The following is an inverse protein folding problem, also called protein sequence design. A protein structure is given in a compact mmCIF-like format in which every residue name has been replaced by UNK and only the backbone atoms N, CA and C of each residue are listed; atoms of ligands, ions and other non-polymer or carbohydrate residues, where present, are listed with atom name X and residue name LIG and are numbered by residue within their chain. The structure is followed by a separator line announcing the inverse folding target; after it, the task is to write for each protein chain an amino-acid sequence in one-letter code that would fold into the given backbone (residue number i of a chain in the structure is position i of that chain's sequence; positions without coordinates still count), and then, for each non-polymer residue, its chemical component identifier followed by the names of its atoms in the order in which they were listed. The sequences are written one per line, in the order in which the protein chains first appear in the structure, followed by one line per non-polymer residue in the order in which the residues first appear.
data_IF_775659971169
#
_entry.id   IF_775659971169
#
_cell.length_a   1.000
_cell.length_b   1.000
_cell.length_c   1.000
_cell.angle_alpha   90.00
_cell.angle_beta   90.00
_cell.angle_gamma   90.00
#
_symmetry.space_group_name_H-M   'P 1'
#
loop_
_entity.id
_entity.type
_entity.pdbx_description
1 polymer ?
#
# COMPACT_ATOMS: atom_id res chain seq x y z
N UNK A 1 -34.23 45.21 -29.97
CA UNK A 1 -33.24 43.97 -30.66
C UNK A 1 -31.97 43.68 -29.25
N UNK A 2 -31.38 45.10 -28.88
CA UNK A 2 -30.69 44.60 -27.81
C UNK A 2 -30.92 43.40 -26.49
N UNK A 3 -31.88 43.30 -25.87
CA UNK A 3 -32.51 42.64 -25.47
C UNK A 3 -33.05 41.27 -25.99
N UNK A 4 -32.82 40.68 -27.21
CA UNK A 4 -32.68 39.84 -27.71
C UNK A 4 -31.53 39.01 -28.19
N UNK A 5 -30.51 39.97 -28.10
CA UNK A 5 -29.07 39.47 -28.46
C UNK A 5 -28.35 39.21 -26.94
N UNK A 6 -28.83 39.76 -25.78
CA UNK A 6 -28.43 39.50 -24.59
C UNK A 6 -29.08 37.88 -24.61
N UNK A 7 -30.51 38.07 -24.56
CA UNK A 7 -31.25 36.50 -23.95
C UNK A 7 -30.63 35.26 -25.51
N UNK A 8 -29.89 35.79 -26.24
CA UNK A 8 -29.52 34.68 -27.23
C UNK A 8 -28.05 34.36 -26.93
N UNK A 9 -27.44 35.04 -26.90
CA UNK A 9 -26.11 34.91 -25.80
C UNK A 9 -25.81 34.21 -24.13
N UNK A 10 -26.99 34.43 -23.95
CA UNK A 10 -27.43 33.83 -22.52
C UNK A 10 -27.82 31.90 -23.16
N UNK A 11 -28.62 32.15 -23.69
CA UNK A 11 -29.27 30.62 -24.46
C UNK A 11 -28.26 30.07 -24.73
N UNK A 12 -27.15 30.49 -25.59
CA UNK A 12 -26.26 29.54 -26.36
C UNK A 12 -25.01 29.60 -25.16
N UNK A 13 -25.02 30.16 -24.09
CA UNK A 13 -24.11 29.79 -22.87
C UNK A 13 -24.78 28.62 -21.91
N UNK A 14 -25.82 28.46 -21.93
CA UNK A 14 -26.67 27.52 -21.32
C UNK A 14 -26.25 26.21 -21.74
N UNK A 15 -26.39 26.19 -23.21
CA UNK A 15 -26.44 24.89 -23.85
C UNK A 15 -25.10 23.99 -23.76
N UNK A 16 -24.16 25.02 -23.93
CA UNK A 16 -22.34 24.25 -23.34
C UNK A 16 -22.12 23.61 -22.04
N UNK A 17 -22.76 23.74 -21.46
CA UNK A 17 -23.27 23.84 -19.69
C UNK A 17 -23.38 22.67 -19.62
N UNK A 18 -23.43 21.35 -19.99
CA UNK A 18 -24.01 19.97 -19.94
C UNK A 18 -22.33 19.29 -19.68
N UNK A 19 -21.51 19.69 -20.49
CA UNK A 19 -20.29 18.68 -19.82
C UNK A 19 -19.68 19.16 -18.68
N UNK A 20 -19.90 20.25 -18.14
CA UNK A 20 -19.42 20.90 -16.93
C UNK A 20 -19.86 19.82 -15.31
N UNK A 21 -21.05 19.42 -15.48
CA UNK A 21 -21.46 19.48 -14.61
C UNK A 21 -21.63 17.18 -14.19
N UNK A 22 -20.78 16.61 -15.13
CA UNK A 22 -20.57 15.58 -15.67
C UNK A 22 -20.40 14.88 -14.42
N UNK A 23 -21.08 13.48 -13.71
CA UNK A 23 -20.40 12.74 -13.01
C UNK A 23 -19.16 11.95 -13.71
N UNK A 24 -18.42 11.76 -12.78
CA UNK A 24 -17.38 10.31 -13.08
C UNK A 24 -18.34 9.26 -12.82
N UNK A 25 -18.57 8.03 -13.98
CA UNK A 25 -18.35 7.06 -13.76
C UNK A 25 -17.71 6.06 -13.47
N UNK A 26 -17.52 5.18 -12.61
CA UNK A 26 -16.56 4.04 -12.31
C UNK A 26 -16.85 3.62 -13.51
N UNK A 27 -15.30 2.47 -13.51
CA UNK A 27 -14.94 1.71 -14.69
C UNK A 27 -15.94 0.42 -14.83
N UNK A 28 -16.72 0.46 -15.53
CA UNK A 28 -17.47 -0.54 -14.89
C UNK A 28 -17.20 -1.75 -15.95
N UNK A 29 -16.23 -2.15 -16.67
CA UNK A 29 -15.80 -3.19 -17.18
C UNK A 29 -13.72 -3.57 -16.74
N UNK A 30 -13.87 -4.43 -15.87
CA UNK A 30 -12.42 -5.63 -15.80
C UNK A 30 -12.16 -5.93 -17.27
N UNK A 31 -10.73 -5.83 -17.61
CA UNK A 31 -10.39 -6.90 -19.12
C UNK A 31 -10.98 -8.78 -18.25
N UNK A 32 -11.52 -9.05 -19.56
CA UNK A 32 -11.99 -10.58 -19.48
C UNK A 32 -10.94 -11.52 -20.33
N UNK A 33 -10.62 -12.51 -19.10
CA UNK A 33 -9.59 -13.03 -19.31
C UNK A 33 -8.27 -12.50 -18.40
N UNK A 34 -8.53 -11.87 -17.11
CA UNK A 34 -7.48 -11.92 -16.14
C UNK A 34 -7.00 -12.73 -15.80
N UNK A 35 -7.43 -14.06 -15.23
CA UNK A 35 -6.99 -15.30 -14.77
C UNK A 35 -6.88 -16.11 -15.71
N UNK A 36 -5.83 -16.97 -15.72
CA UNK A 36 -5.39 -18.27 -16.80
C UNK A 36 -6.25 -19.21 -16.40
N UNK A 37 -6.71 -19.72 -15.88
CA UNK A 37 -7.54 -20.83 -15.63
C UNK A 37 -9.03 -20.17 -15.42
N UNK A 38 -10.11 -20.76 -16.16
CA UNK A 38 -11.64 -20.91 -16.30
C UNK A 38 -11.63 -21.12 -14.75
N UNK A 39 -12.07 -20.34 -13.24
CA UNK A 39 -12.65 -20.32 -12.21
C UNK A 39 -13.80 -20.59 -12.31
N UNK A 40 -14.58 -21.75 -12.29
CA UNK A 40 -16.27 -21.81 -12.19
C UNK A 40 -16.67 -20.96 -11.41
N UNK A 41 -18.08 -20.31 -11.17
CA UNK A 41 -18.52 -19.60 -10.86
C UNK A 41 -19.40 -19.99 -9.48
N UNK A 42 -18.62 -21.15 -8.75
CA UNK A 42 -19.61 -21.70 -7.78
C UNK A 42 -18.89 -21.51 -6.70
N UNK A 43 -19.87 -20.61 -5.68
CA UNK A 43 -19.26 -19.98 -4.08
C UNK A 43 -18.63 -18.57 -4.16
N UNK A 44 -19.57 -17.76 -3.53
CA UNK A 44 -19.50 -16.89 -3.13
C UNK A 44 -18.60 -16.28 -2.30
N UNK A 45 -17.89 -17.42 -1.73
CA UNK A 45 -17.08 -17.56 -0.24
C UNK A 45 -15.78 -16.96 -0.68
N UNK A 46 -15.02 -15.92 -0.42
CA UNK A 46 -13.64 -15.77 -0.94
C UNK A 46 -12.54 -15.57 0.21
N UNK A 47 -11.39 -15.90 0.40
CA UNK A 47 -10.84 -16.03 1.59
C UNK A 47 -10.12 -14.36 1.65
N UNK A 48 -10.87 -13.66 0.74
CA UNK A 48 -10.27 -12.11 1.35
C UNK A 48 -11.80 -11.55 1.70
N UNK A 49 -12.72 -12.31 1.94
CA UNK A 49 -13.96 -11.54 3.33
C UNK A 49 -13.46 -12.68 4.25
N UNK A 50 -12.54 -13.15 4.71
CA UNK A 50 -11.88 -13.90 6.06
C UNK A 50 -11.40 -12.32 7.23
N UNK A 51 -11.88 -12.51 8.25
CA UNK A 51 -11.03 -11.81 8.82
C UNK A 51 -9.64 -12.34 8.90
N UNK A 52 -8.63 -11.57 9.32
CA UNK A 52 -7.23 -11.93 9.68
C UNK A 52 -7.23 -12.66 10.92
N UNK A 53 -8.09 -12.57 11.86
CA UNK A 53 -7.93 -13.57 13.01
C UNK A 53 -8.66 -14.83 12.87
N UNK A 54 -9.21 -15.03 11.81
CA UNK A 54 -10.02 -15.98 11.78
C UNK A 54 -8.69 -16.87 10.70
N UNK A 55 -8.22 -15.78 9.87
CA UNK A 55 -6.53 -16.90 9.07
C UNK A 55 -5.90 -17.09 9.87
N UNK A 56 -5.15 -16.33 10.69
CA UNK A 56 -4.26 -15.95 11.26
C UNK A 56 -4.40 -16.81 12.75
N UNK A 57 -4.55 -18.41 13.36
CA UNK A 57 -4.72 -18.91 14.21
C UNK A 57 -4.18 -18.83 15.44
N UNK A 58 -2.64 -18.87 15.45
CA UNK A 58 -1.72 -18.33 15.95
C UNK A 58 -1.75 -17.31 16.67
N UNK A 59 -1.94 -17.37 17.89
CA UNK A 59 -1.68 -16.41 19.61
C UNK A 59 -0.53 -15.43 18.91
N UNK A 60 0.46 -15.78 19.03
CA UNK A 60 1.92 -15.27 18.82
C UNK A 60 1.57 -14.40 18.12
N UNK A 61 0.84 -14.95 16.57
CA UNK A 61 1.28 -13.99 15.30
C UNK A 61 0.12 -12.93 15.53
N UNK A 62 -0.77 -13.53 16.19
CA UNK A 62 -2.29 -12.50 16.04
C UNK A 62 -1.88 -11.15 17.37
N UNK A 63 -1.27 -11.44 18.17
CA UNK A 63 -0.19 -10.12 19.34
C UNK A 63 0.81 -9.69 17.77
N UNK A 64 1.26 -10.20 17.59
CA UNK A 64 2.20 -9.46 16.58
C UNK A 64 1.42 -8.10 15.48
N UNK A 65 0.69 -9.13 15.02
CA UNK A 65 -0.51 -8.40 13.96
C UNK A 65 -0.83 -6.98 14.75
N UNK A 66 -2.14 -7.44 15.91
CA UNK A 66 -2.18 -6.36 16.55
C UNK A 66 -1.12 -4.95 16.89
N UNK A 67 -0.28 -5.71 17.63
CA UNK A 67 1.04 -4.74 18.20
C UNK A 67 1.94 -3.30 16.51
N UNK A 68 1.67 -4.03 15.43
CA UNK A 68 1.94 -3.44 13.95
C UNK A 68 0.41 -2.36 13.85
N UNK A 69 -0.39 -2.79 13.68
CA UNK A 69 -1.85 -2.24 13.47
C UNK A 69 -1.60 -0.94 14.46
N UNK A 70 -1.52 -1.10 16.13
CA UNK A 70 -1.41 0.31 16.79
C UNK A 70 -0.21 0.87 16.35
N UNK A 71 0.94 0.03 16.34
CA UNK A 71 2.52 0.88 16.55
C UNK A 71 2.93 1.63 14.76
N UNK A 72 2.79 0.69 13.75
CA UNK A 72 3.61 1.46 12.93
C UNK A 72 3.14 2.67 12.11
N UNK A 73 4.62 2.92 11.55
CA UNK A 73 4.75 4.42 11.65
C UNK A 73 3.96 5.00 10.45
N UNK A 74 3.84 3.74 9.28
CA UNK A 74 3.83 4.16 7.63
C UNK A 74 2.27 3.59 7.90
N UNK A 75 1.34 3.09 8.76
CA UNK A 75 -0.11 3.08 8.71
C UNK A 75 -0.61 4.13 9.82
N UNK A 76 0.41 4.82 10.41
CA UNK A 76 -0.23 5.99 11.21
C UNK A 76 -0.22 7.07 10.36
N UNK A 77 1.17 7.68 9.48
CA UNK A 77 1.26 8.36 8.71
C UNK A 77 0.00 8.44 7.62
N UNK A 78 -0.45 7.27 6.79
CA UNK A 78 -1.68 6.88 6.29
C UNK A 78 -3.26 7.58 6.62
N UNK A 79 -3.19 6.97 7.89
CA UNK A 79 -4.21 8.04 8.70
C UNK A 79 -4.48 9.24 8.86
N UNK A 80 -2.74 9.74 9.06
CA UNK A 80 -2.57 11.83 8.88
C UNK A 80 -3.42 11.97 7.57
N UNK A 81 -2.78 11.17 6.62
CA UNK A 81 -3.23 11.94 5.11
C UNK A 81 -4.47 11.82 4.88
N UNK A 82 -5.26 10.75 5.90
CA UNK A 82 -7.19 10.80 5.96
C UNK A 82 -7.76 11.92 6.37
N UNK A 83 -6.79 12.31 7.64
CA UNK A 83 -6.75 13.41 8.23
C UNK A 83 -7.01 15.06 6.98
N UNK A 84 -5.97 15.14 7.04
CA UNK A 84 -5.23 16.26 5.46
C UNK A 84 -6.55 16.04 4.67
N UNK A 85 -6.79 15.15 4.15
CA UNK A 85 -8.17 15.20 3.15
C UNK A 85 -9.02 15.43 3.69
N UNK A 86 -9.63 15.26 4.49
CA UNK A 86 -10.96 15.41 5.37
C UNK A 86 -11.02 17.14 5.68
N UNK A 87 -9.53 17.67 5.99
CA UNK A 87 -9.78 18.77 6.29
C UNK A 87 -9.61 19.98 4.80
N UNK A 88 -8.89 19.47 3.81
CA UNK A 88 -9.05 19.83 2.05
C UNK A 88 -10.94 19.71 1.77
N UNK A 89 -11.53 19.11 2.10
CA UNK A 89 -12.54 18.84 1.91
C UNK A 89 -13.64 19.78 2.34
N UNK A 90 -13.17 19.72 3.96
CA UNK A 90 -14.32 21.21 4.48
C UNK A 90 -14.06 22.23 3.75
N UNK A 91 -12.51 22.53 3.78
CA UNK A 91 -12.55 23.81 2.83
C UNK A 91 -12.84 23.96 1.62
N UNK A 92 -13.43 22.84 0.97
CA UNK A 92 -13.84 22.85 -0.14
C UNK A 92 -15.20 23.05 -0.41
N UNK A 93 -16.08 22.26 1.36
CA UNK A 93 -17.42 22.65 1.38
C UNK A 93 -17.71 24.31 1.65
N UNK A 94 -16.84 24.38 2.37
CA UNK A 94 -17.23 25.98 2.78
C UNK A 94 -17.22 27.58 1.79
N UNK A 95 -16.13 27.01 0.70
CA UNK A 95 -15.80 27.48 -0.33
C UNK A 95 -17.18 28.03 -1.31
N UNK A 96 -18.25 27.38 -0.81
CA UNK A 96 -19.61 27.74 -1.26
C UNK A 96 -20.36 29.20 -0.21
N UNK A 97 -19.95 29.21 0.70
CA UNK A 97 -19.96 30.58 1.68
C UNK A 97 -18.94 31.66 1.83
N UNK A 98 -19.84 32.97 2.05
CA UNK A 98 -18.66 34.04 1.41
C UNK A 98 -17.43 33.92 2.73
N UNK A 99 -16.35 34.71 2.37
CA UNK A 99 -15.05 34.97 2.65
C UNK A 99 -16.01 36.16 3.46
N UNK A 100 -15.60 36.27 4.68
CA UNK A 100 -15.26 37.45 5.89
C UNK A 100 -13.95 37.85 6.06
N UNK A 101 -13.46 39.35 5.98
CA UNK A 101 -12.09 39.97 6.28
C UNK A 101 -12.68 40.99 6.72
N UNK A 102 -11.50 41.33 8.02
CA UNK A 102 -11.26 42.77 8.47
C UNK A 102 -10.08 43.46 8.33
N UNK A 103 -9.91 44.61 7.15
CA UNK A 103 -8.80 45.32 6.28
C UNK A 103 -8.78 46.75 6.81
N UNK A 104 -8.32 46.73 8.00
CA UNK A 104 -8.19 47.78 8.66
C UNK A 104 -6.76 48.72 7.82
N UNK A 105 -7.46 49.75 7.34
CA UNK A 105 -6.11 50.87 6.88
C UNK A 105 -6.16 51.94 6.80
N UNK A 106 -4.64 52.45 7.34
CA UNK A 106 -4.36 54.24 7.44
C UNK A 106 -3.45 54.60 6.65
N UNK A 107 -3.64 56.06 5.65
CA UNK A 107 -2.91 56.32 4.97
C UNK A 107 -2.61 58.05 4.93
N UNK A 108 -1.40 58.25 5.31
CA UNK A 108 -0.92 59.37 5.16
C UNK A 108 -0.20 59.90 3.87
N UNK A 109 -0.98 61.20 3.38
CA UNK A 109 -0.16 61.75 1.84
C UNK A 109 0.02 62.89 2.24
N UNK A 110 0.96 63.40 1.81
CA UNK A 110 1.64 65.31 1.46
C UNK A 110 1.92 65.15 0.09
N UNK A 111 1.30 66.39 -0.28
CA UNK A 111 1.85 66.64 -1.49
C UNK A 111 2.34 67.97 -1.73
N UNK A 112 3.04 68.87 -2.37
CA UNK A 112 4.10 69.59 -2.35
C UNK A 112 4.26 70.70 -1.03
N UNK A 113 4.89 69.61 0.03
CA UNK A 113 5.16 70.18 1.09
C UNK A 113 3.79 70.88 2.39
N UNK A 114 2.70 70.33 1.62
CA UNK A 114 1.57 70.67 2.22
C UNK A 114 1.64 69.71 3.70
N UNK A 115 0.23 70.44 4.30
CA UNK A 115 0.26 69.32 6.14
C UNK A 115 -0.27 68.12 5.17
N UNK A 116 0.36 67.23 5.44
CA UNK A 116 -0.21 65.64 5.58
C UNK A 116 -1.13 65.54 5.99
N UNK A 117 -2.10 64.44 4.90
CA UNK A 117 -3.57 63.84 5.62
C UNK A 117 -3.51 63.26 5.57
N UNK A 118 -4.66 62.75 6.66
CA UNK A 118 -4.59 61.44 7.21
C UNK A 118 -5.81 60.72 7.07
N UNK A 119 -5.70 59.57 6.40
CA UNK A 119 -7.37 58.99 5.98
C UNK A 119 -7.24 57.30 6.58
N UNK A 120 -8.21 57.13 7.27
CA UNK A 120 -8.25 55.74 7.66
C UNK A 120 -9.76 54.94 7.27
N UNK A 121 -9.54 53.95 6.92
CA UNK A 121 -10.22 52.93 6.72
C UNK A 121 -10.75 51.61 7.20
N UNK A 122 -11.90 51.27 7.98
CA UNK A 122 -11.78 50.43 8.73
C UNK A 122 -13.09 49.38 7.83
N UNK A 123 -13.46 48.81 7.12
CA UNK A 123 -13.78 47.84 6.32
C UNK A 123 -13.94 46.36 6.80
N UNK A 124 -15.09 45.57 7.26
CA UNK A 124 -15.57 44.24 7.01
C UNK A 124 -16.03 43.87 6.19
N UNK A 125 -15.03 43.31 5.12
CA UNK A 125 -15.68 42.64 3.53
C UNK A 125 -16.12 41.18 3.74
N UNK A 126 -17.36 41.30 2.73
CA UNK A 126 -17.76 40.28 2.32
C UNK A 126 -16.90 39.86 1.18
N UNK A 127 -16.99 38.08 0.58
CA UNK A 127 -16.69 38.41 -1.11
C UNK A 127 -17.65 37.06 -1.08
N UNK A 128 -18.22 36.34 -1.95
CA UNK A 128 -18.91 35.50 -2.30
C UNK A 128 -18.83 34.92 -3.75
N UNK A 129 -18.55 33.73 -4.19
CA UNK A 129 -17.96 33.25 -5.66
C UNK A 129 -19.47 32.30 -5.94
N UNK A 130 -20.51 32.61 -6.62
CA UNK A 130 -21.95 31.67 -7.09
C UNK A 130 -21.26 30.84 -7.82
N UNK A 131 -21.64 29.70 -7.75
CA UNK A 131 -21.09 28.90 -8.76
C UNK A 131 -22.02 27.81 -10.09
N UNK A 132 -21.71 29.08 -10.49
CA UNK A 132 -22.82 28.95 -12.11
C UNK A 132 -22.32 27.57 -12.89
N UNK A 133 -20.93 27.86 -13.70
CA UNK A 133 -19.73 27.04 -14.12
C UNK A 133 -19.94 25.91 -13.43
N UNK A 134 -19.65 25.47 -12.34
CA UNK A 134 -19.68 24.06 -11.63
C UNK A 134 -18.00 24.15 -11.32
N UNK A 135 -17.42 25.35 -10.97
CA UNK A 135 -16.42 25.17 -10.24
C UNK A 135 -15.76 24.85 -9.04
N UNK A 136 -16.17 25.49 -8.32
CA UNK A 136 -16.66 25.01 -6.80
C UNK A 136 -17.28 23.59 -6.74
N UNK A 137 -18.38 23.28 -7.25
CA UNK A 137 -18.83 21.90 -7.38
C UNK A 137 -17.67 21.17 -7.74
N UNK A 138 -16.80 20.89 -8.88
CA UNK A 138 -15.88 20.24 -9.47
C UNK A 138 -14.77 19.95 -8.26
N UNK A 139 -14.28 21.45 -8.23
CA UNK A 139 -13.40 21.25 -6.85
C UNK A 139 -13.54 20.25 -5.65
N UNK A 140 -15.08 21.01 -5.53
CA UNK A 140 -15.71 19.63 -4.00
C UNK A 140 -15.78 18.46 -4.21
N UNK A 141 -16.03 17.70 -5.86
CA UNK A 141 -15.78 16.48 -5.98
C UNK A 141 -14.90 15.91 -6.17
N UNK A 142 -13.43 16.78 -6.72
CA UNK A 142 -12.29 16.36 -6.71
C UNK A 142 -11.81 16.04 -5.26
N UNK A 143 -12.21 17.26 -4.03
CA UNK A 143 -11.45 17.11 -2.52
C UNK A 143 -12.29 15.69 -2.63
N UNK A 144 -13.03 15.26 -2.48
CA UNK A 144 -14.56 13.84 -2.21
C UNK A 144 -13.65 12.94 -2.83
N UNK A 145 -13.24 12.90 -4.13
CA UNK A 145 -12.44 11.91 -4.37
C UNK A 145 -11.42 11.97 -3.98
N UNK A 146 -10.40 12.90 -3.69
CA UNK A 146 -8.84 12.22 -3.00
C UNK A 146 -9.32 11.90 -1.73
N UNK A 147 -10.41 12.64 -0.69
CA UNK A 147 -11.04 12.03 0.56
C UNK A 147 -10.61 10.38 0.09
N UNK A 148 -11.83 9.58 -0.60
CA UNK A 148 -12.03 8.18 -1.00
C UNK A 148 -10.93 7.61 -0.94
N UNK A 149 -9.90 7.94 -2.12
CA UNK A 149 -8.31 8.03 -2.22
C UNK A 149 -7.58 7.60 -1.67
N UNK A 150 -7.36 8.36 -0.17
CA UNK A 150 -6.42 8.30 0.77
C UNK A 150 -7.43 7.66 1.79
N UNK A 151 -8.48 7.32 2.30
CA UNK A 151 -9.13 6.17 3.05
C UNK A 151 -8.88 4.81 1.55
N UNK A 152 -8.93 4.42 0.77
CA UNK A 152 -8.54 3.32 0.27
C UNK A 152 -6.56 3.27 0.37
N UNK A 153 -5.83 3.78 0.12
CA UNK A 153 -4.71 4.39 0.81
C UNK A 153 -4.28 3.70 1.81
N UNK A 154 -5.11 4.24 2.75
CA UNK A 154 -4.64 3.34 4.35
C UNK A 154 -5.44 2.26 4.94
N UNK A 155 -6.48 1.54 4.03
CA UNK A 155 -6.50 -0.02 3.95
C UNK A 155 -5.59 -0.47 2.91
N UNK A 156 -5.02 0.05 2.00
CA UNK A 156 -4.06 -0.79 1.40
C UNK A 156 -2.75 -1.24 2.12
N UNK A 157 -2.27 0.19 3.07
CA UNK A 157 -1.37 -0.25 3.71
C UNK A 157 -1.68 -1.19 4.70
N UNK A 158 -2.87 -1.13 5.77
CA UNK A 158 -3.33 -2.01 6.72
C UNK A 158 -3.03 -3.08 5.95
N UNK A 159 -3.48 -3.68 4.70
CA UNK A 159 -3.63 -4.70 4.43
C UNK A 159 -2.27 -5.32 4.15
N UNK A 160 -1.14 -4.68 3.39
CA UNK A 160 0.29 -4.72 3.29
C UNK A 160 0.66 -5.34 4.25
N UNK A 161 0.64 -4.13 5.83
CA UNK A 161 1.15 -4.38 6.93
C UNK A 161 0.99 -6.12 8.04
N UNK A 162 -0.34 -6.29 7.61
CA UNK A 162 -0.81 -7.62 8.11
C UNK A 162 -0.16 -8.95 7.67
N UNK A 163 0.01 -8.59 5.90
CA UNK A 163 0.66 -9.58 5.16
C UNK A 163 2.20 -9.74 5.76
N UNK A 164 3.06 -8.89 5.43
CA UNK A 164 4.31 -8.88 5.77
C UNK A 164 4.77 -8.81 7.08
N UNK A 165 3.83 -8.76 7.89
CA UNK A 165 3.95 -9.12 9.15
C UNK A 165 4.12 -10.77 9.93
N UNK A 166 3.14 -11.39 9.15
CA UNK A 166 2.83 -12.87 8.74
C UNK A 166 4.08 -13.68 7.63
N UNK A 167 4.43 -12.73 6.85
CA UNK A 167 5.59 -13.46 5.70
C UNK A 167 6.80 -13.69 6.57
N UNK A 168 6.62 -12.41 7.62
CA UNK A 168 8.51 -12.45 8.37
C UNK A 168 8.52 -13.42 9.54
N UNK A 169 6.98 -13.68 10.42
CA UNK A 169 6.59 -14.53 11.48
C UNK A 169 6.96 -16.00 11.12
N UNK A 170 6.42 -16.60 9.68
CA UNK A 170 6.69 -17.60 9.04
C UNK A 170 7.60 -17.84 8.40
N UNK A 171 8.27 -17.00 7.77
CA UNK A 171 10.17 -16.86 7.73
C UNK A 171 10.82 -17.08 8.79
N UNK A 172 10.42 -16.13 10.83
CA UNK A 172 11.23 -16.75 11.72
C UNK A 172 11.20 -18.32 11.83
N UNK A 173 9.71 -18.83 11.78
CA UNK A 173 9.60 -20.15 12.08
C UNK A 173 9.94 -21.16 11.00
N UNK A 174 10.77 -20.85 9.44
CA UNK A 174 11.56 -21.60 9.39
C UNK A 174 12.82 -21.69 9.28
N UNK A 175 13.26 -20.33 9.97
CA UNK A 175 14.32 -20.49 10.25
C UNK A 175 14.98 -21.26 11.55
N UNK A 176 14.08 -20.98 12.49
CA UNK A 176 14.12 -21.79 13.68
C UNK A 176 14.51 -22.97 13.31
N UNK A 177 13.36 -23.57 12.31
CA UNK A 177 13.53 -25.15 12.33
C UNK A 177 14.62 -25.84 11.33
N UNK A 178 14.81 -24.92 10.68
CA UNK A 178 16.48 -24.80 9.78
C UNK A 178 17.73 -25.31 10.55
N UNK A 179 17.55 -24.34 11.64
CA UNK A 179 18.58 -24.24 12.29
C UNK A 179 18.56 -25.50 13.79
N UNK A 180 17.41 -26.05 14.46
CA UNK A 180 17.35 -27.23 14.89
C UNK A 180 17.76 -27.85 13.97
N UNK A 181 17.22 -28.35 12.82
CA UNK A 181 17.91 -29.36 11.86
C UNK A 181 18.93 -29.44 11.49
N UNK A 182 19.51 -28.60 11.57
CA UNK A 182 21.00 -28.10 10.94
C UNK A 182 22.33 -28.59 12.63
N UNK A 183 21.59 -28.00 13.67
CA UNK A 183 22.28 -27.98 14.84
C UNK A 183 22.29 -29.40 15.26
N UNK A 184 21.32 -30.49 15.09
CA UNK A 184 21.15 -31.63 15.34
C UNK A 184 22.14 -32.34 14.40
N UNK A 185 21.59 -32.31 12.97
CA UNK A 185 23.06 -32.73 11.89
C UNK A 185 24.47 -32.29 12.44
N UNK A 186 25.03 -30.76 13.02
CA UNK A 186 26.14 -30.39 13.46
C UNK A 186 26.73 -31.51 14.60
N UNK A 187 25.84 -32.39 15.62
CA UNK A 187 26.66 -33.25 16.77
C UNK A 187 26.64 -34.40 15.81
N UNK A 188 25.77 -34.88 14.92
CA UNK A 188 25.77 -36.28 14.64
C UNK A 188 26.99 -36.60 13.61
N UNK A 189 27.18 -35.29 12.64
CA UNK A 189 29.28 -34.86 11.80
C UNK A 189 29.81 -34.97 12.86
N UNK A 190 29.92 -34.47 14.08
CA UNK A 190 31.27 -34.30 14.91
C UNK A 190 31.00 -35.94 15.73
N UNK A 191 30.45 -36.70 15.64
CA UNK A 191 30.30 -38.10 15.80
C UNK A 191 31.17 -38.79 15.06
N UNK A 192 30.38 -38.78 13.41
CA UNK A 192 30.93 -38.89 12.80
C UNK A 192 32.30 -39.24 12.53
N UNK A 193 33.12 -37.80 12.41
CA UNK A 193 34.38 -37.05 12.54
C UNK A 193 35.16 -38.42 13.76
N UNK A 194 34.30 -38.11 14.82
CA UNK A 194 35.45 -38.93 15.65
C UNK A 194 35.67 -40.56 15.69
N UNK A 195 34.42 -40.80 14.92
CA UNK A 195 34.31 -42.38 14.28
C UNK A 195 35.33 -42.65 13.04
N UNK A 196 35.35 -41.55 12.24
CA UNK A 196 36.26 -42.01 11.22
C UNK A 196 37.65 -41.47 11.62
N UNK A 197 38.16 -40.70 12.40
CA UNK A 197 39.24 -40.42 13.20
C UNK A 197 39.48 -41.77 13.87
N UNK A 198 38.88 -42.60 14.68
CA UNK A 198 39.52 -44.08 15.48
C UNK A 198 39.64 -45.20 14.31
N UNK A 199 38.79 -45.27 13.37
CA UNK A 199 38.90 -46.21 12.28
C UNK A 199 40.20 -46.14 11.22
N UNK A 200 40.44 -44.45 11.23
CA UNK A 200 42.00 -44.25 10.59
C UNK A 200 43.40 -44.77 11.45
N UNK A 201 43.49 -44.56 12.54
CA UNK A 201 44.14 -45.09 13.53
C UNK A 201 44.07 -46.65 13.68
N UNK A 202 43.00 -47.08 13.53
CA UNK A 202 42.80 -49.03 13.34
C UNK A 202 43.61 -49.53 11.78
N UNK A 203 43.92 -48.23 10.85
CA UNK A 203 44.17 -48.41 9.15
C UNK A 203 43.24 -49.00 8.66
N UNK A 204 41.53 -48.63 8.93
CA UNK A 204 40.42 -49.29 8.38
C UNK A 204 40.55 -47.96 7.44
N UNK A 205 40.73 -46.39 7.32
CA UNK A 205 40.01 -45.34 6.14
C UNK A 205 41.55 -44.51 5.98
N UNK A 206 41.19 -44.07 5.48
CA UNK A 206 42.26 -42.74 4.77
C UNK A 206 42.69 -41.51 5.66
N UNK A 207 43.58 -40.90 5.89
CA UNK A 207 43.70 -39.33 6.04
C UNK A 207 42.86 -38.88 5.38
N UNK A 208 42.86 -39.04 4.34
CA UNK A 208 42.02 -37.74 3.23
C UNK A 208 40.40 -37.96 3.69
N UNK A 209 39.83 -38.95 3.98
CA UNK A 209 38.28 -39.55 4.23
C UNK A 209 38.75 -38.95 5.74
N UNK A 210 39.35 -38.28 6.82
CA UNK A 210 39.17 -37.49 7.77
C UNK A 210 38.79 -36.16 7.55
N UNK A 211 39.80 -36.01 6.97
CA UNK A 211 39.91 -34.54 6.25
C UNK A 211 38.77 -34.46 5.59
N UNK A 212 38.17 -34.77 4.91
CA UNK A 212 36.70 -34.48 4.22
C UNK A 212 35.77 -34.39 4.86
N UNK A 213 35.16 -34.86 6.42
CA UNK A 213 34.78 -34.77 7.12
C UNK A 213 35.09 -34.16 8.31
N UNK A 214 36.02 -33.82 8.06
CA UNK A 214 36.60 -32.53 9.09
C UNK A 214 36.16 -31.16 8.47
N UNK A 215 36.45 -31.03 7.25
CA UNK A 215 35.68 -29.80 6.56
C UNK A 215 34.21 -29.85 6.25
N UNK A 216 33.65 -30.76 6.36
CA UNK A 216 32.14 -30.88 6.43
C UNK A 216 31.68 -30.55 7.89
N UNK A 217 32.34 -30.91 8.57
CA UNK A 217 31.69 -30.58 10.48
C UNK A 217 31.61 -28.68 10.16
N UNK A 218 33.03 -27.96 10.04
CA UNK A 218 33.19 -27.04 10.04
C UNK A 218 32.06 -26.44 9.25
N UNK A 219 31.87 -26.67 7.71
CA UNK A 219 30.78 -26.34 6.70
C UNK A 219 29.73 -26.03 7.49
N UNK A 220 29.15 -27.17 7.98
CA UNK A 220 27.53 -27.55 8.58
C UNK A 220 27.73 -26.27 10.06
N UNK A 221 28.72 -25.96 10.70
CA UNK A 221 29.11 -25.20 11.93
C UNK A 221 28.76 -23.94 11.39
N UNK A 222 29.06 -23.08 10.25
CA UNK A 222 28.85 -22.16 9.74
C UNK A 222 28.13 -22.25 9.32
N UNK A 223 26.74 -23.00 8.63
CA UNK A 223 25.43 -22.65 8.14
C UNK A 223 25.13 -22.61 9.61
N UNK A 224 25.19 -22.91 11.17
CA UNK A 224 24.42 -22.98 11.93
C UNK A 224 24.65 -21.44 12.64
N UNK A 225 26.06 -20.62 12.45
CA UNK A 225 26.45 -19.35 12.31
C UNK A 225 24.98 -18.11 11.55
N UNK A 226 25.71 -19.20 10.32
CA UNK A 226 24.71 -18.00 9.13
C UNK A 226 22.97 -17.98 9.65
N UNK A 227 22.35 -19.13 9.86
CA UNK A 227 21.02 -19.33 10.74
C UNK A 227 20.98 -17.89 12.03
N UNK A 228 21.64 -17.95 12.90
CA UNK A 228 22.06 -17.58 14.12
C UNK A 228 22.18 -15.87 13.72
N UNK A 229 22.51 -15.57 12.76
CA UNK A 229 22.60 -14.15 12.37
C UNK A 229 20.93 -13.89 11.13
N UNK A 230 20.91 -14.85 10.46
CA UNK A 230 19.65 -14.36 10.08
C UNK A 230 18.28 -14.48 10.79
N UNK A 231 18.57 -15.12 11.70
CA UNK A 231 17.03 -15.12 12.97
C UNK A 231 17.07 -13.66 13.35
N UNK A 232 18.38 -13.37 13.95
CA UNK A 232 18.42 -11.61 14.30
C UNK A 232 17.97 -10.68 13.89
N UNK A 233 18.79 -11.08 12.29
CA UNK A 233 18.37 -9.64 11.15
C UNK A 233 16.81 -9.60 10.80
N UNK A 234 16.44 -10.88 10.95
CA UNK A 234 14.50 -10.89 10.49
C UNK A 234 13.99 -10.53 11.80
N UNK A 235 13.99 -10.73 12.70
CA UNK A 235 13.54 -10.26 14.29
C UNK A 235 13.86 -8.60 14.25
N UNK A 236 14.86 -8.37 14.00
CA UNK A 236 15.34 -6.84 13.67
C UNK A 236 14.39 -6.41 12.86
N UNK A 237 14.02 -6.88 11.85
CA UNK A 237 13.45 -6.10 10.58
C UNK A 237 11.91 -6.64 11.36
N UNK A 238 11.19 -7.60 12.12
CA UNK A 238 9.97 -7.15 12.71
C UNK A 238 9.58 -6.39 13.80
N UNK A 239 10.47 -6.17 14.42
CA UNK A 239 10.32 -5.62 15.55
C UNK A 239 10.73 -3.99 15.07
N UNK A 240 11.38 -3.42 14.06
CA UNK A 240 10.92 -1.99 12.97
C UNK A 240 9.69 -1.89 12.37
N UNK A 241 9.07 -3.04 11.52
CA UNK A 241 7.74 -3.27 11.47
C UNK A 241 6.83 -3.02 12.23
N UNK A 242 6.90 -3.56 13.56
CA UNK A 242 6.01 -3.02 14.62
C UNK A 242 6.10 -1.98 15.57
N UNK A 243 7.30 -1.13 14.63
CA UNK A 243 8.07 0.35 15.17
C UNK A 243 8.01 0.51 16.94
N UNK A 244 9.07 -0.84 16.68
CA UNK A 244 9.71 -1.46 18.38
C UNK A 244 11.21 -1.37 18.34
N UNK A 245 11.71 -1.11 19.24
CA UNK A 245 13.15 -1.59 19.18
C UNK A 245 13.42 -2.69 18.90
N UNK A 246 14.67 -3.48 18.11
CA UNK A 246 15.45 -5.00 18.13
C UNK A 246 15.03 -5.65 19.85
N UNK A 247 14.29 -6.63 19.57
CA UNK A 247 14.26 -7.66 20.55
C UNK A 247 13.89 -8.56 20.41
N UNK A 248 13.62 -9.98 20.75
CA UNK A 248 13.67 -11.60 20.66
C UNK A 248 12.19 -10.89 20.53
N UNK A 249 11.63 -12.10 19.35
CA UNK A 249 10.27 -12.11 19.09
C UNK A 249 9.55 -13.42 19.37
N UNK A 250 8.41 -13.48 20.20
CA UNK A 250 8.13 -14.97 20.76
C UNK A 250 7.39 -15.49 19.46
N UNK A 251 7.34 -17.03 19.45
CA UNK A 251 6.84 -17.58 18.30
C UNK A 251 6.58 -19.11 18.77
N UNK A 252 5.84 -19.55 17.68
CA UNK A 252 5.15 -20.93 17.77
C UNK A 252 6.32 -21.62 17.50
N UNK A 253 5.70 -22.93 16.31
CA UNK A 253 6.71 -24.01 15.82
C UNK A 253 6.17 -23.94 14.73
N UNK A 254 7.26 -24.28 13.39
CA UNK A 254 5.77 -24.64 12.09
C UNK A 254 5.08 -25.62 11.83
N UNK A 255 5.48 -26.81 12.57
CA UNK A 255 4.75 -27.65 12.32
C UNK A 255 3.20 -27.44 13.05
N UNK A 256 3.06 -26.52 13.76
CA UNK A 256 1.73 -26.25 14.91
C UNK A 256 0.79 -25.62 13.53
N UNK A 257 1.32 -24.92 12.64
CA UNK A 257 0.62 -23.50 11.46
C UNK A 257 -0.26 -24.65 10.86
N UNK A 258 -1.49 -24.36 10.65
CA UNK A 258 -2.35 -24.59 9.74
C UNK A 258 -3.11 -23.30 9.34
N UNK A 259 -3.21 -23.29 7.80
CA UNK A 259 -3.92 -22.23 7.30
C UNK A 259 -4.85 -23.14 6.44
N UNK A 260 -5.72 -23.43 7.10
CA UNK A 260 -7.10 -23.95 6.21
C UNK A 260 -7.96 -22.56 5.94
N UNK A 261 -7.63 -22.44 4.87
CA UNK A 261 -8.97 -22.96 3.90
C UNK A 261 -8.52 -23.33 2.40
N UNK A 262 -9.90 -24.94 1.86
CA UNK A 262 -9.57 -24.89 1.15
C UNK A 262 -9.72 -24.17 -0.37
N UNK A 263 -8.14 -23.84 -1.04
CA UNK A 263 -7.65 -22.87 -1.86
C UNK A 263 -8.27 -23.37 -3.37
N UNK A 264 -9.35 -24.12 -3.36
CA UNK A 264 -10.16 -24.56 -4.53
C UNK A 264 -11.06 -23.86 -5.01
N UNK A 265 -11.36 -23.00 -4.30
CA UNK A 265 -12.45 -22.15 -4.77
C UNK A 265 -12.53 -20.73 -5.43
N UNK A 266 -13.09 -20.82 -6.59
CA UNK A 266 -13.53 -19.91 -7.71
C UNK A 266 -13.09 -18.56 -7.42
N UNK A 267 -11.88 -17.86 -7.71
CA UNK A 267 -12.09 -16.22 -7.33
C UNK A 267 -13.03 -15.33 -8.52
N UNK A 268 -13.88 -14.97 -8.41
CA UNK A 268 -14.91 -14.08 -9.12
C UNK A 268 -13.63 -12.66 -9.78
N UNK A 269 -13.82 -12.70 -10.80
CA UNK A 269 -12.77 -11.21 -11.03
C UNK A 269 -13.31 -10.17 -10.90
N UNK A 270 -14.57 -9.81 -10.34
CA UNK A 270 -15.10 -8.87 -9.83
C UNK A 270 -14.58 -8.44 -8.39
N UNK A 271 -13.74 -9.54 -7.58
CA UNK A 271 -13.72 -9.19 -6.77
C UNK A 271 -12.05 -8.37 -6.15
N UNK A 272 -12.10 -8.34 -7.23
CA UNK A 272 -10.23 -7.18 -7.71
C UNK A 272 -10.82 -5.78 -7.58
N UNK A 273 -12.01 -5.17 -7.82
CA UNK A 273 -12.74 -4.32 -7.46
C UNK A 273 -13.01 -3.64 -5.81
N UNK A 274 -12.73 -4.57 -5.50
CA UNK A 274 -12.61 -4.60 -3.67
C UNK A 274 -11.69 -4.19 -2.81
N UNK A 275 -10.58 -4.71 -3.62
CA UNK A 275 -8.91 -4.43 -3.79
C UNK A 275 -8.65 -2.90 -3.13
N UNK A 276 -7.99 -2.52 -1.97
CA UNK A 276 -7.96 -1.13 -1.49
C UNK A 276 -7.19 -0.16 -2.66
N UNK A 277 -6.25 -1.25 -3.01
CA UNK A 277 -5.16 -0.04 -4.03
C UNK A 277 -5.94 0.02 -5.53
N UNK A 278 -6.30 -1.33 -5.85
CA UNK A 278 -7.55 -1.03 -7.21
C UNK A 278 -8.64 0.52 -7.24
N UNK A 279 -8.91 0.26 -5.96
CA UNK A 279 -9.73 1.70 -5.12
C UNK A 279 -9.23 2.53 -5.16
N UNK A 280 -8.18 2.43 -5.08
CA UNK A 280 -7.12 4.04 -4.72
C UNK A 280 -7.13 4.87 -5.85
N UNK A 281 -6.10 3.83 -6.86
CA UNK A 281 -6.23 3.96 -8.42
C UNK A 281 -7.11 4.35 -9.26
N UNK A 282 -8.44 4.11 -8.97
CA UNK A 282 -10.26 4.53 -9.06
C UNK A 282 -10.07 5.48 -9.14
N UNK A 283 -10.13 5.72 -7.72
CA UNK A 283 -10.39 7.39 -6.77
C UNK A 283 -9.29 8.56 -7.15
N UNK A 284 -8.29 8.44 -7.59
CA UNK A 284 -7.61 9.04 -8.81
C UNK A 284 -7.63 9.50 -9.67
N UNK A 285 -8.25 8.24 -10.56
CA UNK A 285 -8.93 8.48 -11.71
C UNK A 285 -9.91 9.43 -12.03
N UNK A 286 -10.76 9.23 -10.47
CA UNK A 286 -11.89 10.21 -9.83
C UNK A 286 -11.26 11.78 -10.04
N UNK A 287 -10.74 11.77 -9.19
CA UNK A 287 -10.02 13.39 -8.75
C UNK A 287 -9.33 14.33 -10.14
N UNK A 288 -8.81 13.18 -10.78
CA UNK A 288 -8.24 13.91 -12.33
C UNK A 288 -9.30 14.13 -13.24
N UNK A 289 -10.70 13.23 -13.48
CA UNK A 289 -11.53 13.34 -13.73
C UNK A 289 -12.35 14.83 -13.44
N UNK A 290 -11.96 15.04 -12.17
CA UNK A 290 -12.87 16.17 -11.63
C UNK A 290 -11.99 17.62 -11.58
N UNK A 291 -10.63 17.26 -11.59
CA UNK A 291 -10.10 18.31 -12.16
C UNK A 291 -9.66 18.92 -13.80
N UNK A 292 -9.74 17.69 -14.81
CA UNK A 292 -10.02 18.10 -16.08
C UNK A 292 -11.30 19.20 -15.86
N UNK A 293 -12.29 18.83 -15.56
CA UNK A 293 -13.97 19.34 -15.32
C UNK A 293 -13.72 21.00 -14.83
N UNK A 294 -12.63 21.13 -13.64
CA UNK A 294 -13.06 22.33 -13.12
C UNK A 294 -11.98 22.98 -13.95
N UNK A 295 -10.35 22.79 -14.76
CA UNK A 295 -9.76 23.12 -15.53
C UNK A 295 -10.48 23.70 -16.42
N UNK A 296 -11.47 22.95 -17.21
CA UNK A 296 -12.44 23.80 -17.98
C UNK A 296 -13.35 25.03 -17.69
N UNK A 297 -13.52 24.56 -16.82
CA UNK A 297 -14.49 25.62 -15.80
C UNK A 297 -13.86 27.04 -16.21
N UNK A 298 -12.60 27.58 -16.25
CA UNK A 298 -12.22 29.01 -16.06
C UNK A 298 -12.00 28.95 -17.27
N UNK A 299 -12.41 28.57 -18.33
CA UNK A 299 -12.83 29.19 -19.86
C UNK A 299 -14.29 29.83 -19.66
N UNK A 300 -15.01 30.04 -18.61
CA UNK A 300 -16.49 30.40 -18.54
C UNK A 300 -16.37 31.43 -17.23
N UNK A 301 -17.35 33.15 -17.32
CA UNK A 301 -17.45 34.00 -16.50
C UNK A 301 -17.50 33.04 -15.17
N UNK A 302 -16.72 33.89 -14.39
CA UNK A 302 -16.90 34.06 -12.92
C UNK A 302 -17.64 35.21 -12.33
N UNK A 303 -19.10 34.60 -11.83
CA UNK A 303 -19.65 35.47 -10.46
C UNK A 303 -19.10 35.56 -9.31
N UNK A 304 -18.65 36.84 -8.65
CA UNK A 304 -18.38 37.36 -7.55
C UNK A 304 -19.15 38.57 -7.25
N UNK A 305 -20.01 38.23 -5.85
CA UNK A 305 -20.33 38.68 -5.59
C UNK A 305 -19.60 39.71 -4.46
N UNK A 306 -19.67 41.15 -3.80
CA UNK A 306 -18.88 41.25 -2.82
C UNK A 306 -19.13 42.74 -1.97
N UNK A 307 -19.56 42.60 -0.91
CA UNK A 307 -19.75 43.95 0.17
C UNK A 307 -18.80 44.30 1.32
N UNK A 308 -18.94 45.91 1.34
CA UNK A 308 -18.33 45.95 2.76
C UNK A 308 -19.23 47.33 3.52
N UNK A 309 -19.07 46.75 4.65
CA UNK A 309 -19.86 47.92 5.73
C UNK A 309 -18.28 48.42 6.75
N UNK A 310 -18.27 49.36 6.95
CA UNK A 310 -17.10 49.93 7.94
C UNK A 310 -17.24 51.33 8.14
N UNK A 311 -16.06 52.00 8.67
CA UNK A 311 -15.80 53.46 9.04
C UNK A 311 -15.09 53.87 8.29
N UNK A 312 -15.06 55.12 7.72
CA UNK A 312 -13.66 55.85 7.13
C UNK A 312 -14.18 57.27 7.28
N UNK A 313 -13.17 58.32 7.33
CA UNK A 313 -12.72 59.72 7.18
C UNK A 313 -12.32 59.96 6.48
N UNK A 314 -13.17 60.00 5.06
CA UNK A 314 -12.43 60.38 3.93
C UNK A 314 -12.49 61.86 3.64
N UNK A 315 -12.43 62.86 5.04
CA UNK A 315 -11.99 64.08 5.13
C UNK A 315 -10.77 64.49 5.89
N UNK A 316 -9.84 63.68 5.21
CA UNK A 316 -8.34 63.79 5.69
C UNK A 316 -8.59 64.90 7.37
N UNK A 317 -8.45 64.82 8.40
CA UNK A 317 -7.81 65.29 9.88
C UNK A 317 -8.18 64.67 10.91
N UNK A 318 -6.91 64.29 11.51
CA UNK A 318 -7.55 64.12 12.89
C UNK A 318 -8.99 62.44 13.12
N UNK A 319 -8.39 61.68 13.60
CA UNK A 319 -8.95 60.31 14.43
C UNK A 319 -9.69 60.97 15.50
N UNK A 320 -10.86 61.83 15.34
CA UNK A 320 -11.48 62.43 16.35
C UNK A 320 -12.64 61.93 16.41
N UNK A 321 -12.89 60.83 15.19
CA UNK A 321 -14.64 60.59 15.88
C UNK A 321 -14.35 59.51 14.62
N UNK A 322 -15.64 57.94 14.83
CA UNK A 322 -15.44 56.88 14.16
C UNK A 322 -15.96 57.22 12.64
N UNK A 323 -15.87 58.32 12.22
CA UNK A 323 -16.19 58.35 10.79
C UNK A 323 -17.51 58.18 10.51
N UNK A 324 -17.93 58.29 9.18
CA UNK A 324 -19.05 57.87 8.75
C UNK A 324 -19.26 56.04 8.29
N UNK A 325 -20.39 55.66 8.52
CA UNK A 325 -20.79 54.14 8.17
C UNK A 325 -20.60 54.32 6.45
N UNK A 326 -20.04 53.33 5.83
CA UNK A 326 -19.94 53.23 4.89
C UNK A 326 -20.64 51.64 4.54
N UNK A 327 -21.11 51.15 3.73
CA UNK A 327 -22.15 50.23 3.19
C UNK A 327 -21.31 50.22 1.54
N UNK A 328 -21.42 49.29 0.70
CA UNK A 328 -20.97 49.29 -0.43
C UNK A 328 -21.30 47.64 -0.86
N UNK A 329 -21.93 47.46 -1.80
CA UNK A 329 -22.44 46.27 -2.27
C UNK A 329 -21.78 45.80 -3.83
N UNK A 330 -21.28 45.38 -4.26
CA UNK A 330 -20.45 44.84 -5.43
C UNK A 330 -20.76 43.79 -6.31
N UNK A 331 -21.44 43.10 -7.40
CA UNK A 331 -21.70 42.59 -8.21
C UNK A 331 -20.56 42.41 -9.39
N UNK A 332 -19.75 41.64 -9.47
CA UNK A 332 -18.82 40.96 -10.75
C UNK A 332 -19.07 40.04 -11.75
N UNK A 333 -18.90 40.04 -12.80
CA UNK A 333 -18.69 38.96 -13.90
C UNK A 333 -17.90 39.24 -14.31
N UNK A 334 -16.72 38.22 -14.46
CA UNK A 334 -15.31 38.28 -14.99
C UNK A 334 -15.15 37.51 -16.07
N UNK A 335 -14.99 37.21 -16.93
CA UNK A 335 -14.33 37.08 -18.09
C UNK A 335 -13.03 36.76 -18.72
N UNK A 336 -12.52 36.45 -18.23
CA UNK A 336 -10.84 35.51 -19.23
C UNK A 336 -10.69 36.03 -20.45
N UNK A 337 -9.99 36.77 -21.16
CA UNK A 337 -10.45 36.79 -22.78
C UNK A 337 -9.46 36.17 -23.07
N UNK A 338 -8.30 37.11 -22.94
CA UNK A 338 -7.10 36.47 -22.85
C UNK A 338 -5.38 36.37 -21.74
N UNK A 339 -5.36 35.14 -21.23
CA UNK A 339 -4.39 34.81 -19.65
C UNK A 339 -2.83 34.54 -20.53
N UNK A 340 -2.88 34.81 -21.43
CA UNK A 340 -0.92 33.96 -21.53
C UNK A 340 -1.10 32.75 -21.93
N UNK A 341 -2.03 32.36 -22.42
CA UNK A 341 -2.04 30.72 -22.91
C UNK A 341 -2.45 30.00 -21.50
N UNK A 342 -2.63 29.91 -19.98
CA UNK A 342 -2.42 29.97 -18.57
C UNK A 342 -3.72 28.84 -18.97
N UNK A 343 -5.06 29.05 -19.12
CA UNK A 343 -6.05 28.23 -18.95
C UNK A 343 -6.24 27.23 -20.24
N UNK A 344 -5.38 27.49 -21.48
CA UNK A 344 -5.11 26.22 -22.12
C UNK A 344 -4.34 25.77 -21.84
N UNK A 345 -2.86 25.73 -21.19
CA UNK A 345 -1.93 24.99 -20.99
C UNK A 345 -2.41 24.36 -19.67
N UNK A 346 -2.63 24.81 -18.68
CA UNK A 346 -3.81 24.20 -17.32
C UNK A 346 -4.75 23.07 -17.94
N UNK A 347 -5.73 23.20 -18.93
CA UNK A 347 -6.59 22.39 -19.35
C UNK A 347 -5.74 21.22 -20.40
N UNK A 348 -4.77 21.28 -21.01
CA UNK A 348 -4.01 20.39 -21.65
C UNK A 348 -2.98 19.39 -20.43
N UNK A 349 -2.68 20.10 -19.19
CA UNK A 349 -1.92 19.43 -18.18
C UNK A 349 -3.15 18.72 -17.78
N UNK A 350 -4.18 19.12 -17.53
CA UNK A 350 -5.27 18.42 -16.36
C UNK A 350 -5.88 17.25 -17.57
N UNK A 351 -5.93 17.47 -18.84
CA UNK A 351 -6.20 15.86 -19.66
C UNK A 351 -4.95 15.54 -19.57
N UNK A 352 -3.47 15.53 -19.67
CA UNK A 352 -2.27 14.33 -19.84
C UNK A 352 -2.63 13.84 -18.19
N UNK A 353 -2.71 14.43 -17.40
CA UNK A 353 -2.93 13.88 -15.75
C UNK A 353 -4.10 12.93 -15.75
N UNK A 354 -5.25 13.54 -16.41
CA UNK A 354 -6.14 11.96 -16.13
C UNK A 354 -5.98 11.02 -17.16
N UNK A 355 -5.38 11.02 -18.35
CA UNK A 355 -4.83 9.81 -19.26
C UNK A 355 -3.89 9.05 -18.62
N UNK A 356 -2.88 9.77 -17.77
CA UNK A 356 -2.01 9.08 -16.96
C UNK A 356 -2.67 8.15 -15.94
N UNK A 357 -3.37 9.17 -15.26
CA UNK A 357 -4.25 8.36 -13.71
C UNK A 357 -5.21 6.92 -14.52
N UNK A 358 -5.73 6.99 -15.86
CA UNK A 358 -6.21 6.11 -16.68
C UNK A 358 -5.43 4.96 -16.91
N UNK A 359 -4.20 5.05 -17.33
CA UNK A 359 -3.15 4.33 -17.69
C UNK A 359 -2.74 3.26 -16.22
N UNK A 360 -2.42 4.05 -15.62
CA UNK A 360 -2.21 3.66 -13.82
C UNK A 360 -3.03 2.82 -13.53
N UNK A 361 -4.67 3.06 -13.35
CA UNK A 361 -5.55 2.31 -13.32
C UNK A 361 -5.51 1.65 -13.81
N UNK A 362 -5.59 0.79 -14.96
CA UNK A 362 -5.70 0.13 -15.96
C UNK A 362 -4.17 -0.59 -15.60
N UNK A 363 -2.66 -0.30 -15.47
CA UNK A 363 -1.82 -1.06 -15.11
C UNK A 363 -1.73 -1.80 -13.51
N UNK A 364 -2.87 -0.99 -12.68
CA UNK A 364 -3.21 -1.59 -10.91
C UNK A 364 -3.96 -3.07 -11.40
N UNK A 365 -4.97 -3.03 -12.33
CA UNK A 365 -5.83 -3.94 -12.45
C UNK A 365 -5.15 -4.71 -13.16
N UNK A 366 -4.16 -5.17 -13.74
CA UNK A 366 -3.23 -5.84 -14.67
C UNK A 366 -2.67 -7.11 -13.64
N UNK A 367 -1.83 -5.92 -12.92
CA UNK A 367 -0.87 -6.34 -11.70
C UNK A 367 -1.87 -7.37 -10.45
N UNK A 368 -2.76 -6.67 -9.70
CA UNK A 368 -3.76 -7.48 -9.02
C UNK A 368 -4.55 -8.80 -9.83
N UNK A 369 -4.40 -8.68 -11.07
CA UNK A 369 -4.58 -9.83 -11.74
C UNK A 369 -3.61 -10.98 -11.64
N UNK A 370 -2.36 -10.34 -12.15
CA UNK A 370 -1.34 -10.77 -11.97
C UNK A 370 -0.60 -11.77 -10.49
N UNK A 371 -1.01 -11.16 -9.39
CA UNK A 371 -0.55 -10.75 -8.09
C UNK A 371 -1.47 -12.63 -7.70
N UNK A 372 -2.65 -12.66 -8.24
CA UNK A 372 -3.74 -13.57 -7.77
C UNK A 372 -3.33 -14.56 -8.36
N UNK A 373 -2.79 -15.05 -9.92
CA UNK A 373 -2.45 -16.08 -10.48
C UNK A 373 -1.21 -16.79 -10.09
N UNK A 374 -0.18 -15.63 -9.48
CA UNK A 374 1.11 -16.11 -9.03
C UNK A 374 1.09 -16.83 -7.71
N UNK A 375 0.06 -16.32 -6.85
CA UNK A 375 -0.33 -16.83 -5.57
C UNK A 375 -1.59 -18.60 -5.79
N UNK A 376 -1.78 -18.67 -6.62
CA UNK A 376 -2.58 -19.83 -6.59
C UNK A 376 -1.40 -20.81 -7.27
N UNK A 377 -0.90 -20.59 -8.23
CA UNK A 377 0.57 -21.13 -8.52
C UNK A 377 1.51 -21.59 -8.07
N UNK A 378 2.13 -20.83 -7.07
CA UNK A 378 2.57 -21.07 -5.85
C UNK A 378 1.60 -22.01 -4.95
N UNK A 379 0.75 -21.61 -4.81
CA UNK A 379 0.00 -22.72 -3.50
C UNK A 379 -0.18 -23.87 -4.44
N UNK A 380 -0.38 -24.21 -5.54
CA UNK A 380 -0.28 -25.42 -6.13
C UNK A 380 1.25 -26.15 -6.37
N UNK A 381 2.11 -25.32 -7.01
CA UNK A 381 3.36 -25.87 -6.64
C UNK A 381 3.69 -25.91 -5.46
N UNK A 382 3.81 -25.33 -4.45
CA UNK A 382 4.39 -25.75 -2.91
C UNK A 382 3.47 -27.10 -2.46
N UNK A 383 2.46 -27.53 -2.49
CA UNK A 383 1.51 -28.66 -2.22
C UNK A 383 2.15 -29.62 -3.00
N UNK A 384 2.11 -29.83 -4.33
CA UNK A 384 2.76 -30.93 -4.83
C UNK A 384 4.03 -31.44 -4.64
N UNK A 385 5.04 -30.07 -3.86
CA UNK A 385 6.49 -30.38 -3.57
C UNK A 385 6.46 -30.97 -2.45
N UNK A 386 5.85 -30.91 -1.70
CA UNK A 386 5.63 -31.51 -0.05
C UNK A 386 5.42 -32.88 -0.16
N UNK A 387 4.45 -33.47 -1.46
CA UNK A 387 4.11 -34.79 -0.77
C UNK A 387 5.57 -35.62 -2.14
N UNK A 388 5.92 -34.73 -3.31
CA UNK A 388 7.01 -35.40 -3.87
C UNK A 388 8.62 -35.63 -2.35
N UNK A 389 8.56 -34.25 -1.81
CA UNK A 389 9.41 -33.98 -1.12
C UNK A 389 9.88 -34.93 0.32
N UNK A 390 8.24 -35.29 0.49
CA UNK A 390 8.08 -36.65 2.11
C UNK A 390 8.63 -37.93 1.03
N UNK A 391 8.28 -38.50 0.08
CA UNK A 391 8.75 -39.41 -0.56
C UNK A 391 10.24 -39.86 -0.62
N UNK A 392 10.83 -38.42 -1.44
CA UNK A 392 12.44 -38.15 -1.28
C UNK A 392 13.41 -38.61 0.12
N UNK A 393 12.96 -38.18 1.20
CA UNK A 393 12.92 -37.99 2.37
C UNK A 393 13.01 -39.33 2.93
N UNK A 394 11.63 -40.28 2.66
CA UNK A 394 11.82 -41.40 3.28
C UNK A 394 13.04 -42.26 2.51
N UNK A 395 13.02 -42.22 1.01
CA UNK A 395 14.24 -42.99 0.26
C UNK A 395 15.24 -42.80 0.88
N UNK A 396 15.56 -41.16 1.05
CA UNK A 396 17.10 -41.00 1.42
C UNK A 396 17.09 -41.39 3.17
N UNK A 397 16.39 -41.57 3.94
CA UNK A 397 16.78 -42.09 5.42
C UNK A 397 16.86 -43.88 4.97
N UNK A 398 16.29 -44.32 4.16
CA UNK A 398 16.53 -46.08 3.78
C UNK A 398 18.03 -46.00 3.46
N UNK A 399 18.34 -45.18 2.19
CA UNK A 399 20.17 -45.09 1.87
C UNK A 399 20.53 -44.59 3.27
N UNK A 400 20.72 -43.84 3.38
CA UNK A 400 21.34 -43.27 4.81
C UNK A 400 21.95 -44.60 6.23
N UNK A 401 20.36 -45.34 6.24
CA UNK A 401 20.74 -46.50 7.05
C UNK A 401 21.30 -47.70 6.33
N UNK A 402 20.84 -47.91 4.81
CA UNK A 402 21.31 -49.03 4.01
C UNK A 402 22.83 -48.93 3.92
N UNK A 403 23.33 -47.56 3.66
CA UNK A 403 25.02 -47.02 3.60
C UNK A 403 25.54 -47.84 4.26
N UNK A 404 24.90 -47.09 5.97
CA UNK A 404 25.42 -47.13 7.07
C UNK A 404 25.62 -49.26 7.60
N UNK A 405 24.80 -50.05 7.20
CA UNK A 405 24.73 -51.60 7.88
C UNK A 405 26.19 -51.89 6.31
N UNK A 406 25.91 -51.74 5.31
CA UNK A 406 27.34 -51.84 4.15
C UNK A 406 28.72 -51.72 4.96
N UNK A 407 28.79 -50.06 5.34
CA UNK A 407 29.80 -49.87 5.79
C UNK A 407 30.41 -51.10 6.94
N UNK A 408 29.53 -51.58 7.70
CA UNK A 408 29.79 -51.68 8.38
C UNK A 408 30.33 -53.45 8.64
N UNK A 409 29.81 -54.05 7.43
CA UNK A 409 30.20 -55.06 6.50
C UNK A 409 31.27 -55.24 5.49
N UNK A 410 31.57 -53.97 5.71
CA UNK A 410 33.01 -53.43 4.83
C UNK A 410 32.90 -53.83 2.96
N UNK A 411 31.61 -53.47 2.83
CA UNK A 411 30.71 -53.31 1.26
C UNK A 411 30.94 -52.04 0.82
N UNK A 412 30.48 -50.79 1.47
CA UNK A 412 31.27 -49.65 0.88
C UNK A 412 31.86 -48.97 1.65
N UNK A 413 32.39 -47.70 0.84
CA UNK A 413 33.05 -47.03 1.58
C UNK A 413 32.50 -45.83 2.57
N UNK A 414 32.77 -45.09 3.46
CA UNK A 414 32.57 -44.24 4.06
C UNK A 414 31.91 -43.00 3.70
N UNK A 415 32.88 -42.33 2.46
CA UNK A 415 32.28 -41.31 1.55
C UNK A 415 30.89 -41.71 0.95
N UNK A 416 30.49 -42.56 0.80
CA UNK A 416 29.02 -42.83 0.11
C UNK A 416 27.99 -42.95 1.59
N UNK A 417 28.33 -42.98 2.73
CA UNK A 417 27.42 -42.55 4.10
C UNK A 417 27.76 -41.59 3.83
N UNK A 418 28.58 -40.67 4.34
CA UNK A 418 28.37 -39.07 3.87
C UNK A 418 28.06 -38.87 2.78
N UNK A 419 27.92 -38.40 2.04
CA UNK A 419 27.30 -38.40 0.50
C UNK A 419 25.21 -37.97 0.83
N UNK A 420 25.22 -39.74 1.00
CA UNK A 420 23.70 -40.30 1.96
C UNK A 420 23.29 -39.31 2.88
N UNK A 421 23.88 -38.95 3.92
CA UNK A 421 23.89 -38.03 5.22
C UNK A 421 23.65 -36.38 4.25
N UNK A 422 24.52 -36.30 4.10
CA UNK A 422 24.54 -34.74 3.25
C UNK A 422 23.37 -34.57 2.63
N UNK A 423 23.20 -35.63 1.76
CA UNK A 423 21.49 -35.25 0.82
C UNK A 423 20.30 -35.42 1.25
N UNK A 424 20.49 -36.17 2.50
CA UNK A 424 19.30 -36.31 3.66
C UNK A 424 19.35 -34.51 4.09
N UNK A 425 20.16 -34.25 4.67
CA UNK A 425 20.07 -33.04 4.93
C UNK A 425 19.56 -31.64 4.54
N UNK A 426 20.49 -31.71 3.24
CA UNK A 426 19.80 -30.85 1.88
C UNK A 426 18.63 -31.34 1.80
N UNK A 427 17.40 -32.40 2.14
CA UNK A 427 16.33 -32.48 1.46
C UNK A 427 15.14 -32.22 2.38
N UNK A 428 15.45 -32.42 3.73
CA UNK A 428 14.93 -32.22 4.89
C UNK A 428 14.90 -30.37 4.85
N UNK A 429 16.11 -29.26 4.52
CA UNK A 429 15.74 -27.94 4.59
C UNK A 429 15.01 -27.63 3.60
N UNK A 430 15.11 -28.43 2.67
CA UNK A 430 14.04 -28.55 1.49
C UNK A 430 12.78 -28.50 1.67
N UNK A 431 12.52 -29.70 2.58
CA UNK A 431 11.11 -30.06 2.97
C UNK A 431 10.36 -28.52 4.16
N UNK A 432 11.16 -28.02 5.09
CA UNK A 432 11.06 -26.92 5.66
C UNK A 432 10.41 -25.35 4.66
N UNK A 433 11.61 -25.66 3.84
CA UNK A 433 11.18 -24.69 2.47
C UNK A 433 10.04 -24.76 1.79
N UNK A 434 9.53 -25.89 1.48
CA UNK A 434 8.69 -26.13 0.96
C UNK A 434 6.81 -26.24 1.35
N UNK A 435 7.25 -26.00 3.07
CA UNK A 435 6.21 -26.00 3.70
C UNK A 435 6.05 -24.62 3.94
N UNK A 436 7.16 -23.88 4.26
CA UNK A 436 6.83 -21.96 4.39
C UNK A 436 6.40 -21.93 2.79
N UNK A 437 6.90 -21.72 1.79
CA UNK A 437 6.39 -21.86 0.43
C UNK A 437 4.78 -21.63 0.58
N UNK A 438 4.04 -22.98 1.39
CA UNK A 438 3.06 -23.32 1.21
C UNK A 438 2.06 -22.14 2.24
N UNK A 439 2.89 -21.65 3.23
CA UNK A 439 1.97 -20.89 4.25
C UNK A 439 2.31 -19.93 3.60
N UNK A 440 3.20 -18.88 3.11
CA UNK A 440 3.46 -17.72 2.47
C UNK A 440 2.45 -17.64 1.11
N UNK A 441 2.17 -18.58 0.31
CA UNK A 441 1.45 -18.51 -0.33
C UNK A 441 0.10 -18.31 -0.08
N UNK A 442 -0.40 -18.86 1.05
CA UNK A 442 -1.78 -18.58 1.78
C UNK A 442 -1.98 -16.85 1.68
N UNK A 443 -0.71 -16.50 2.55
CA UNK A 443 -0.98 -14.83 2.79
C UNK A 443 -0.54 -14.08 1.59
N UNK A 444 -0.12 -14.59 0.48
CA UNK A 444 0.12 -13.63 -0.73
C UNK A 444 -1.33 -14.00 -1.36
N UNK A 445 -2.67 -14.38 -0.83
CA UNK A 445 -3.23 -14.94 -2.11
C UNK A 445 -4.73 -14.15 -1.05
N UNK A 446 -4.31 -13.84 0.37
CA UNK A 446 -4.63 -13.46 1.27
C UNK A 446 -5.07 -12.03 0.84
N UNK A 447 -3.66 -11.51 0.81
CA UNK A 447 -3.72 -9.74 0.36
C UNK A 447 -3.82 -9.86 -1.11
N UNK A 448 -3.50 -10.51 -2.01
CA UNK A 448 -3.88 -10.70 -3.67
C UNK A 448 -5.52 -10.37 -3.70
N UNK A 449 -6.37 -10.76 -2.65
CA UNK A 449 -7.89 -11.04 -2.69
C UNK A 449 -8.40 -9.59 -1.85
N UNK A 450 -7.62 -8.77 -1.59
CA UNK A 450 -7.57 -7.43 -0.25
C UNK A 450 -8.08 -8.02 1.17
N UNK A 451 -7.46 -9.48 1.63
CA UNK A 451 -7.86 -9.34 2.75
C UNK A 451 -7.64 -8.26 3.67
N UNK A 452 -7.95 -8.60 5.16
CA UNK A 452 -7.43 -7.28 6.04
C UNK A 452 -8.09 -6.27 6.25
N UNK A 453 -9.41 -6.04 5.65
CA UNK A 453 -10.05 -4.88 5.95
C UNK A 453 -10.30 -5.10 6.79
N UNK A 454 -11.37 -5.99 7.86
CA UNK A 454 -11.64 -6.03 9.02
C UNK A 454 -11.16 -6.51 10.64
#
# INVERSE_FOLDING_TARGET
MKNNIILFAVATLALNSCGIYKKYEPVATLPENLYREEIAPADTFSIGNISWRDLFTDPALQSLIERGLANNTDLRIAHLKVQEAEAALMTSRLSYLPSLSLDPQGTTSSFDKAKASWTYNVPVSASWEVDIFGRLTNAKRQAKAALSQSQAYSQAVQTQLIANIANLYYTLLMLDRQYEITTETAVKWQESLRTTQALMAAGMTTEAAVSQTEATCYSIETSVKDLEQTIRETENTLAVLLGETPQDIERGRLEDQSLTPDLAIGIPVQMLSNRPDVRSAEYALAQAFYGTASARSNFYPSLRLSGSAGWTNSAGSYIVNPGKLLLSAVGSITQPLFNKGANIAQLKIAKAQQEEAKLTFQQTVLNAGKEVNDALTQAQTAKGKIDLRTHQIESLEDAVRSTQLLMTHGNTTYLEVLTAQQTLLSAQLSQVTDRFDELQATVNLYQALGGGRH
#
